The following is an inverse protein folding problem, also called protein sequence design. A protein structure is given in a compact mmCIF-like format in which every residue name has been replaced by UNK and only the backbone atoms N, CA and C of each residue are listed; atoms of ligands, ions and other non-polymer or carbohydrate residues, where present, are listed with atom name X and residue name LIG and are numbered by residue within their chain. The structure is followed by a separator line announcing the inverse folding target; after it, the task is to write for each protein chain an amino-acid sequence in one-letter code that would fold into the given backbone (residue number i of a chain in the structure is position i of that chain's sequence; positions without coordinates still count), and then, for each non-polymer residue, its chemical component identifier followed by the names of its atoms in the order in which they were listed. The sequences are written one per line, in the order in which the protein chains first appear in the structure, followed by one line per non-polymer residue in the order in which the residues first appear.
data_IF_915912934153
#
_entry.id   IF_915912934153
#
_cell.length_a   1.000
_cell.length_b   1.000
_cell.length_c   1.000
_cell.angle_alpha   90.00
_cell.angle_beta   90.00
_cell.angle_gamma   90.00
#
_symmetry.space_group_name_H-M   'P 1'
#
loop_
_entity.id
_entity.type
_entity.pdbx_description
1 polymer ?
#
# COMPACT_ATOMS: atom_id res chain seq x y z
N UNK A 1 20.22 9.71 10.87
CA UNK A 1 19.22 10.88 10.93
C UNK A 1 18.73 10.64 11.54
N UNK A 2 17.97 12.28 11.85
CA UNK A 2 17.57 12.76 13.65
C UNK A 2 16.05 12.24 13.47
N UNK A 3 15.60 12.09 14.28
CA UNK A 3 14.15 11.47 14.78
C UNK A 3 13.11 12.01 14.62
N UNK A 4 12.71 13.05 13.63
CA UNK A 4 11.89 14.19 13.69
C UNK A 4 11.54 14.06 12.40
N UNK A 5 10.38 14.79 11.69
CA UNK A 5 9.55 14.41 10.44
C UNK A 5 10.27 15.34 9.35
N UNK A 6 10.75 16.80 9.81
CA UNK A 6 11.55 17.50 9.06
C UNK A 6 12.58 16.31 8.38
N UNK A 7 14.00 15.49 9.12
CA UNK A 7 14.51 14.66 8.63
C UNK A 7 13.73 13.67 7.83
N UNK A 8 12.69 13.15 8.46
CA UNK A 8 11.79 11.91 7.34
C UNK A 8 11.92 12.33 6.15
N UNK A 9 11.17 13.68 5.92
CA UNK A 9 10.64 13.77 4.70
C UNK A 9 11.87 14.32 3.53
N UNK A 10 12.91 14.90 4.23
CA UNK A 10 14.29 15.36 3.79
C UNK A 10 15.35 14.32 3.63
N UNK A 11 15.71 13.57 4.39
CA UNK A 11 16.83 12.64 4.11
C UNK A 11 16.59 11.01 3.99
N UNK A 12 14.96 10.50 4.69
CA UNK A 12 14.25 9.38 4.17
C UNK A 12 13.84 9.87 3.08
N UNK A 13 11.99 10.43 2.67
CA UNK A 13 12.00 10.42 1.32
C UNK A 13 12.02 10.99 0.33
N UNK A 14 12.98 12.64 0.19
CA UNK A 14 13.42 13.24 -0.57
C UNK A 14 14.81 12.62 -1.12
N UNK A 15 15.39 12.26 -0.09
CA UNK A 15 17.16 11.60 -0.65
C UNK A 15 17.11 9.90 -0.78
N UNK A 16 16.29 9.40 -0.22
CA UNK A 16 16.55 7.62 -0.60
C UNK A 16 15.65 7.42 -1.68
N UNK A 17 15.82 6.82 -2.53
CA UNK A 17 15.20 6.54 -3.64
C UNK A 17 14.93 5.77 -3.32
N UNK A 18 14.96 4.13 -2.25
CA UNK A 18 14.40 3.02 -1.54
C UNK A 18 13.00 3.17 -0.88
N UNK A 19 12.94 4.01 0.12
CA UNK A 19 11.57 4.70 0.85
C UNK A 19 10.76 5.72 -0.33
N UNK A 20 11.13 6.39 -1.37
CA UNK A 20 10.48 7.07 -1.83
C UNK A 20 10.07 6.22 -2.87
N UNK A 21 10.41 5.19 -2.94
CA UNK A 21 9.93 4.02 -4.03
C UNK A 21 8.35 2.76 -3.25
N UNK A 22 9.04 2.97 -2.00
CA UNK A 22 7.92 2.36 -1.02
C UNK A 22 6.91 3.13 -0.37
N UNK A 23 6.81 3.84 -0.70
CA UNK A 23 6.09 5.20 0.07
C UNK A 23 5.37 5.32 -1.34
N UNK A 24 5.61 5.58 -2.52
CA UNK A 24 5.20 5.78 -3.71
C UNK A 24 4.48 4.58 -4.12
N UNK A 25 4.59 3.18 -4.10
CA UNK A 25 4.26 2.36 -4.77
C UNK A 25 2.86 2.34 -3.97
N UNK A 26 3.00 2.40 -2.36
CA UNK A 26 1.81 2.19 -0.94
C UNK A 26 0.89 3.60 -1.69
N UNK A 27 1.09 4.62 -1.82
CA UNK A 27 0.24 5.68 -2.30
C UNK A 27 -0.56 5.82 -3.26
N UNK A 28 0.07 5.59 -4.56
CA UNK A 28 -0.39 5.22 -5.88
C UNK A 28 -1.18 4.19 -5.99
N UNK A 29 -1.41 2.74 -5.22
CA UNK A 29 -2.23 1.93 -5.28
C UNK A 29 -3.07 2.15 -4.20
N UNK A 30 -3.12 2.77 -3.09
CA UNK A 30 -4.16 3.38 -2.42
C UNK A 30 -5.05 4.49 -3.21
N UNK A 31 -4.56 5.32 -4.01
CA UNK A 31 -5.00 6.18 -4.84
C UNK A 31 -6.11 5.54 -5.94
N UNK A 32 -5.69 4.34 -6.47
CA UNK A 32 -6.43 3.76 -7.97
C UNK A 32 -7.66 3.42 -7.26
N UNK A 33 -7.71 3.04 -5.98
CA UNK A 33 -9.14 2.43 -5.46
C UNK A 33 -10.23 3.16 -5.36
N UNK A 34 -11.39 2.84 -6.22
CA UNK A 34 -12.26 4.01 -6.14
C UNK A 34 -13.23 3.66 -5.11
N UNK A 35 -13.65 4.73 -4.28
CA UNK A 35 -14.58 5.02 -3.77
C UNK A 35 -16.34 4.86 -3.93
N UNK A 36 -16.89 4.55 -2.65
CA UNK A 36 -18.56 4.04 -2.85
C UNK A 36 -19.07 4.29 -1.58
N UNK A 37 -20.26 4.83 -1.67
CA UNK A 37 -21.27 4.92 -0.20
C UNK A 37 -22.38 4.37 -0.57
N UNK A 38 -22.29 3.82 0.35
CA UNK A 38 -23.21 2.34 0.95
C UNK A 38 -24.16 2.83 1.61
N UNK A 39 -25.78 2.53 1.39
CA UNK A 39 -26.58 2.73 2.87
C UNK A 39 -27.32 1.16 2.90
N UNK A 40 -27.33 1.20 4.65
CA UNK A 40 -28.35 -0.18 4.49
C UNK A 40 -29.70 0.23 5.09
N UNK A 41 -30.53 -0.82 4.40
CA UNK A 41 -31.70 -0.36 5.11
C UNK A 41 -32.12 -1.50 5.81
N UNK A 42 -33.34 -1.27 6.91
CA UNK A 42 -33.56 -1.52 7.68
C UNK A 42 -33.83 -3.31 8.05
N UNK A 43 -33.31 -4.22 6.99
CA UNK A 43 -33.32 -5.47 6.78
C UNK A 43 -31.80 -6.26 7.02
N UNK A 44 -31.33 -4.80 6.87
CA UNK A 44 -29.33 -4.75 6.96
C UNK A 44 -28.62 -5.36 5.40
N UNK A 45 -29.55 -5.19 4.50
CA UNK A 45 -28.90 -4.90 3.23
C UNK A 45 -28.23 -4.01 2.55
N UNK A 46 -27.29 -4.06 2.26
CA UNK A 46 -26.19 -2.64 1.52
C UNK A 46 -26.30 -2.36 0.17
N UNK A 47 -26.83 -1.30 0.43
CA UNK A 47 -26.68 -0.81 -1.35
C UNK A 47 -25.84 0.39 -1.70
N UNK A 48 -25.54 0.34 -3.14
CA UNK A 48 -24.43 1.12 -3.23
C UNK A 48 -25.21 2.54 -3.69
N UNK A 49 -24.99 4.15 -3.10
CA UNK A 49 -25.60 5.23 -3.55
C UNK A 49 -24.68 5.74 -4.13
N UNK A 50 -24.75 5.80 -5.69
CA UNK A 50 -24.15 6.70 -6.43
C UNK A 50 -24.13 7.95 -6.56
N UNK A 51 -25.27 8.66 -5.63
CA UNK A 51 -25.76 10.43 -5.60
C UNK A 51 -25.41 10.60 -4.77
N UNK A 52 -24.76 9.91 -3.48
CA UNK A 52 -24.74 10.68 -2.21
C UNK A 52 -23.86 12.02 -2.21
N UNK A 53 -24.01 13.33 -1.52
CA UNK A 53 -23.50 14.22 -2.06
C UNK A 53 -21.95 14.00 -1.39
N UNK A 54 -21.33 13.21 -0.44
CA UNK A 54 -20.26 13.12 -0.30
C UNK A 54 -19.19 12.25 -1.24
N UNK A 55 -19.51 11.80 -2.35
CA UNK A 55 -18.78 11.37 -3.37
C UNK A 55 -18.65 12.46 -4.27
N UNK A 56 -19.31 13.52 -4.15
CA UNK A 56 -18.56 14.91 -4.72
C UNK A 56 -17.38 15.22 -4.16
N UNK A 57 -17.85 15.40 -2.86
CA UNK A 57 -16.69 16.27 -1.93
C UNK A 57 -15.49 15.12 -1.97
N UNK A 58 -15.62 13.81 -1.94
CA UNK A 58 -14.48 13.09 -2.20
C UNK A 58 -14.04 12.94 -3.47
N UNK A 59 -14.87 13.10 -4.52
CA UNK A 59 -14.09 13.75 -6.00
C UNK A 59 -13.34 14.40 -5.73
N UNK A 60 -13.29 15.57 -5.66
CA UNK A 60 -12.57 16.86 -5.62
C UNK A 60 -12.62 17.44 -4.22
N UNK A 61 -11.88 16.99 -3.58
CA UNK A 61 -11.52 17.67 -2.29
C UNK A 61 -11.09 18.80 -1.80
N UNK A 62 -10.77 19.42 -2.73
CA UNK A 62 -10.42 21.00 -2.84
C UNK A 62 -10.66 21.78 -4.33
N UNK A 63 -10.41 23.09 -4.32
CA UNK A 63 -10.28 23.25 -5.75
C UNK A 63 -9.26 23.28 -6.19
N UNK A 64 -7.67 22.79 -5.72
CA UNK A 64 -6.38 22.42 -6.31
C UNK A 64 -6.25 20.94 -6.66
N UNK A 65 -6.78 20.03 -5.98
CA UNK A 65 -7.08 18.73 -5.80
C UNK A 65 -7.89 17.79 -6.68
N UNK A 66 -8.00 16.51 -7.08
CA UNK A 66 -8.36 15.26 -7.31
C UNK A 66 -8.55 14.55 -6.28
N UNK A 67 -9.44 13.41 -6.29
CA UNK A 67 -9.08 12.28 -5.23
C UNK A 67 -7.74 11.62 -5.33
N UNK A 68 -7.46 11.46 -6.66
CA UNK A 68 -6.33 10.55 -6.19
C UNK A 68 -4.89 11.64 -6.11
N UNK A 69 -4.67 13.01 -6.54
CA UNK A 69 -3.81 13.72 -5.57
C UNK A 69 -3.87 13.59 -3.94
N UNK A 70 -5.05 14.04 -3.47
CA UNK A 70 -5.29 14.29 -1.86
C UNK A 70 -4.81 12.61 -1.53
N UNK A 71 -5.28 11.32 -2.15
CA UNK A 71 -5.05 9.98 -1.54
C UNK A 71 -3.66 9.99 -1.66
N UNK A 72 -2.91 9.99 -2.56
CA UNK A 72 -1.32 10.21 -2.37
C UNK A 72 -0.52 11.00 -1.52
N UNK A 73 -1.53 12.01 -1.29
CA UNK A 73 -0.44 12.82 -0.34
C UNK A 73 -0.43 12.20 1.10
N UNK A 74 -2.16 12.33 1.63
CA UNK A 74 -2.74 11.66 2.82
C UNK A 74 -1.90 10.26 2.98
N UNK A 75 -1.57 9.13 2.10
CA UNK A 75 -0.91 7.79 2.56
C UNK A 75 0.59 8.50 2.39
N UNK A 76 1.26 9.35 1.73
CA UNK A 76 2.55 9.83 1.65
C UNK A 76 2.85 10.65 3.17
N UNK A 77 2.64 11.26 3.50
CA UNK A 77 2.35 11.83 4.70
C UNK A 77 2.04 10.50 6.42
N UNK A 78 1.63 9.63 5.68
CA UNK A 78 1.03 8.67 6.63
C UNK A 78 2.38 7.57 6.57
N UNK A 79 2.72 7.46 5.31
CA UNK A 79 4.29 6.14 5.38
C UNK A 79 5.94 7.49 5.58
N UNK A 80 5.65 8.88 5.66
CA UNK A 80 6.48 9.54 5.65
C UNK A 80 7.01 9.96 7.51
N UNK A 81 5.96 10.05 7.66
CA UNK A 81 5.97 11.19 9.12
C UNK A 81 5.14 9.91 10.14
N UNK A 82 4.23 8.96 9.50
CA UNK A 82 3.40 8.12 10.44
C UNK A 82 1.91 8.42 10.82
N UNK A 83 1.83 10.02 10.47
CA UNK A 83 0.52 10.03 10.83
C UNK A 83 0.41 11.24 9.42
N UNK A 84 -0.97 11.76 9.57
CA UNK A 84 -1.38 13.04 8.29
C UNK A 84 -2.79 13.30 9.56
N UNK A 85 -3.27 14.71 8.96
CA UNK A 85 -4.08 15.69 9.35
C UNK A 85 -4.94 16.01 8.29
N UNK A 86 -6.43 16.38 8.34
CA UNK A 86 -7.08 16.55 7.28
C UNK A 86 -8.19 17.77 7.77
N UNK A 87 -7.99 18.87 7.36
CA UNK A 87 -8.75 19.88 7.91
C UNK A 87 -10.15 20.01 6.96
N UNK A 88 -11.55 20.08 7.49
CA UNK A 88 -12.52 20.65 7.43
C UNK A 88 -13.02 21.90 6.92
N UNK A 89 -13.29 22.06 5.97
CA UNK A 89 -13.95 23.61 5.58
C UNK A 89 -15.20 23.38 5.09
N UNK A 90 -16.75 24.65 5.40
CA UNK A 90 -16.11 25.34 6.71
C UNK A 90 -16.09 24.52 8.38
N UNK A 91 -16.07 25.67 9.44
CA UNK A 91 -16.02 24.76 10.08
C UNK A 91 -17.20 24.18 11.03
N UNK A 92 -18.79 24.87 10.47
CA UNK A 92 -19.46 24.21 11.13
C UNK A 92 -20.84 24.18 9.73
N UNK A 93 -21.43 22.92 9.98
CA UNK A 93 -22.29 22.41 8.88
C UNK A 93 -21.51 21.64 7.92
N UNK A 94 -22.32 21.19 6.61
CA UNK A 94 -21.55 20.19 5.68
C UNK A 94 -19.98 20.69 5.11
N UNK A 95 -19.02 19.89 4.98
CA UNK A 95 -18.35 20.29 4.53
C UNK A 95 -18.07 20.39 3.31
N UNK A 96 -17.21 21.72 2.53
CA UNK A 96 -17.69 21.85 0.97
C UNK A 96 -16.10 21.27 0.73
N UNK A 97 -14.67 21.64 1.53
CA UNK A 97 -13.54 21.29 1.04
C UNK A 97 -12.68 20.56 2.07
N UNK A 98 -12.03 19.59 2.20
CA UNK A 98 -10.87 19.16 2.98
C UNK A 98 -9.06 19.46 2.85
N UNK A 99 -8.37 19.88 3.58
CA UNK A 99 -7.09 19.84 2.85
C UNK A 99 -6.15 19.40 3.99
N UNK A 100 -5.20 18.72 3.52
CA UNK A 100 -4.30 17.63 3.88
C UNK A 100 -3.38 18.64 4.36
N UNK A 101 -3.13 19.05 6.47
CA UNK A 101 -1.90 19.85 7.09
C UNK A 101 -0.66 19.12 6.53
N UNK A 102 0.22 20.29 6.78
CA UNK A 102 1.79 19.18 7.11
C UNK A 102 2.39 19.02 8.54
N UNK A 103 2.32 18.07 9.07
CA UNK A 103 2.73 17.40 10.10
C UNK A 103 3.64 17.86 10.81
N UNK A 104 4.88 18.14 9.84
CA UNK A 104 5.68 18.98 10.94
C UNK A 104 5.41 20.58 11.13
N UNK A 105 4.10 21.28 10.86
CA UNK A 105 3.65 22.40 11.22
C UNK A 105 2.56 22.18 12.28
N UNK A 106 2.62 20.72 12.61
CA UNK A 106 1.14 20.15 13.56
C UNK A 106 1.43 20.27 14.82
N UNK A 107 0.73 20.97 15.84
CA UNK A 107 1.09 20.66 17.11
C UNK A 107 0.32 19.89 17.90
N UNK A 108 0.27 19.08 18.43
CA UNK A 108 -1.15 18.48 19.09
C UNK A 108 -1.00 18.64 20.62
N UNK A 109 -1.74 19.68 21.23
CA UNK A 109 -1.78 19.85 22.72
C UNK A 109 -2.81 18.63 23.55
N UNK A 110 -1.99 18.29 24.11
CA UNK A 110 -2.53 17.17 25.03
C UNK A 110 -2.92 17.57 26.35
N UNK A 111 -3.85 17.11 27.04
CA UNK A 111 -4.71 17.29 28.24
C UNK A 111 -3.20 16.55 29.60
N UNK A 112 -3.16 17.35 30.84
CA UNK A 112 -2.28 16.74 31.66
C UNK A 112 -3.15 15.10 32.15
N UNK A 113 -4.25 15.07 31.88
CA UNK A 113 -4.58 13.85 32.26
C UNK A 113 -6.04 13.22 30.88
N UNK A 114 -6.22 12.41 30.47
CA UNK A 114 -6.60 11.89 29.55
C UNK A 114 -6.44 11.32 28.31
N UNK A 115 -7.03 10.66 26.94
CA UNK A 115 -6.45 10.31 25.74
C UNK A 115 -6.89 11.15 25.16
N UNK A 116 -7.79 12.35 25.01
CA UNK A 116 -7.94 13.31 24.25
C UNK A 116 -7.06 14.20 24.01
N UNK A 117 -7.15 15.37 23.16
CA UNK A 117 -6.25 16.06 22.76
C UNK A 117 -6.84 17.60 23.47
N UNK A 118 -6.34 18.72 23.36
CA UNK A 118 -7.38 19.42 24.01
C UNK A 118 -7.19 20.27 22.85
N UNK A 119 -6.34 20.25 22.04
CA UNK A 119 -6.76 21.03 20.56
C UNK A 119 -5.26 20.98 19.56
N UNK A 120 -5.88 20.96 18.57
CA UNK A 120 -4.60 21.25 17.06
C UNK A 120 -4.25 22.44 17.23
N UNK A 121 -3.03 22.92 16.89
CA UNK A 121 -2.11 23.90 16.62
C UNK A 121 -1.07 24.21 15.08
N UNK A 122 -1.94 24.59 14.21
CA UNK A 122 -1.39 24.65 13.03
C UNK A 122 -0.40 25.43 12.64
N UNK A 123 1.02 25.59 12.32
CA UNK A 123 1.75 26.69 11.75
C UNK A 123 3.31 26.90 12.60
N UNK A 124 3.40 27.94 12.32
CA UNK A 124 5.05 28.58 12.87
C UNK A 124 5.24 30.13 13.82
N UNK A 125 5.82 29.87 14.90
CA UNK A 125 6.00 31.29 15.26
C UNK A 125 4.78 31.49 16.27
N UNK A 126 4.34 32.91 16.50
CA UNK A 126 3.48 32.92 17.26
C UNK A 126 1.76 33.29 16.42
N UNK A 127 1.76 33.36 15.09
CA UNK A 127 0.39 32.95 14.71
C UNK A 127 0.06 31.68 14.34
N UNK A 128 -0.38 30.96 14.83
CA UNK A 128 -0.82 29.57 14.89
C UNK A 128 -1.95 29.70 14.63
N UNK A 129 -2.69 28.68 13.80
CA UNK A 129 -4.49 28.82 13.88
C UNK A 129 -4.84 27.47 14.91
N UNK A 130 -5.62 27.53 15.37
CA UNK A 130 -5.63 26.87 16.55
C UNK A 130 -7.22 25.86 16.35
N UNK A 131 -7.85 24.74 16.34
CA UNK A 131 -8.45 24.33 16.02
C UNK A 131 -8.46 23.12 17.19
N UNK A 132 -10.04 23.47 18.21
CA UNK A 132 -10.52 23.04 19.50
C UNK A 132 -10.61 21.59 19.58
N UNK A 133 -11.02 20.84 20.47
CA UNK A 133 -11.03 19.68 20.27
C UNK A 133 -12.75 19.55 21.47
N UNK A 134 -13.76 19.13 21.42
CA UNK A 134 -15.04 18.93 22.22
C UNK A 134 -14.64 17.69 22.85
N UNK A 135 -13.90 18.19 24.44
CA UNK A 135 -13.88 16.76 25.38
C UNK A 135 -14.63 15.66 25.41
N UNK A 136 -15.59 16.18 25.20
CA UNK A 136 -17.63 15.07 25.77
C UNK A 136 -17.55 14.17 24.38
N UNK A 137 -17.74 14.52 22.86
CA UNK A 137 -17.63 14.11 21.53
C UNK A 137 -16.63 13.20 21.45
N UNK A 138 -15.31 13.98 21.22
CA UNK A 138 -13.99 13.69 20.62
C UNK A 138 -14.00 14.62 19.28
N UNK A 139 -14.75 15.43 19.14
CA UNK A 139 -15.13 16.28 17.44
C UNK A 139 -14.30 17.45 17.51
N UNK A 140 -13.45 17.21 16.28
CA UNK A 140 -12.90 18.46 15.93
C UNK A 140 -12.97 18.91 14.74
N UNK A 141 -12.27 19.96 13.93
CA UNK A 141 -12.33 20.46 12.57
C UNK A 141 -10.98 19.82 11.70
N UNK A 142 -10.07 19.24 12.66
CA UNK A 142 -9.16 18.66 12.23
C UNK A 142 -9.71 16.80 12.65
N UNK A 143 -9.18 16.08 11.55
CA UNK A 143 -8.98 14.72 11.65
C UNK A 143 -7.86 14.26 12.15
N UNK A 144 -7.51 13.50 12.43
CA UNK A 144 -6.06 12.86 12.98
C UNK A 144 -6.08 11.51 12.66
N UNK A 145 -5.27 11.38 11.86
CA UNK A 145 -4.68 9.78 11.71
C UNK A 145 -3.80 9.23 11.88
N UNK A 146 -3.23 8.09 12.68
CA UNK A 146 -1.80 8.02 13.41
C UNK A 146 -1.57 6.69 13.48
N UNK A 147 -0.28 6.23 12.91
CA UNK A 147 -0.10 5.30 13.75
C UNK A 147 0.07 4.65 15.30
N UNK A 148 0.28 3.51 15.53
CA UNK A 148 0.69 3.22 17.38
C UNK A 148 2.16 3.44 17.77
N UNK A 149 1.94 4.87 18.72
CA UNK A 149 3.66 4.83 18.88
C UNK A 149 3.45 4.85 20.52
N UNK A 150 4.43 4.23 21.17
CA UNK A 150 4.57 3.59 22.11
C UNK A 150 5.04 5.10 22.95
N UNK A 151 5.56 5.39 22.27
CA UNK A 151 7.11 6.66 22.70
C UNK A 151 5.91 8.17 23.10
N UNK A 152 4.63 8.21 22.22
CA UNK A 152 3.74 9.21 22.20
C UNK A 152 2.62 9.07 22.21
N UNK A 153 1.95 9.22 23.18
CA UNK A 153 0.17 9.25 22.63
C UNK A 153 -0.32 10.26 21.81
N UNK A 154 0.56 11.54 21.39
CA UNK A 154 -0.67 12.40 20.62
C UNK A 154 0.34 12.04 19.03
N UNK A 155 1.52 11.91 18.69
CA UNK A 155 1.93 11.81 17.83
C UNK A 155 2.04 10.20 17.07
N UNK A 156 2.07 10.04 15.87
CA UNK A 156 2.26 8.44 15.09
C UNK A 156 3.59 8.42 15.01
N UNK A 157 4.13 7.09 15.05
CA UNK A 157 5.34 6.28 14.71
C UNK A 157 5.59 6.61 13.49
N UNK A 158 6.57 7.27 12.71
CA UNK A 158 6.99 7.02 11.51
C UNK A 158 7.50 5.91 10.71
N UNK A 159 7.01 5.23 10.13
CA UNK A 159 7.68 3.94 9.89
C UNK A 159 9.59 4.39 9.65
N UNK A 160 9.53 5.47 9.32
CA UNK A 160 11.15 5.52 9.04
C UNK A 160 11.98 5.81 10.61
N UNK A 161 11.30 5.59 11.70
CA UNK A 161 12.21 5.51 12.84
C UNK A 161 12.87 3.90 13.04
N UNK A 162 12.18 2.83 12.76
CA UNK A 162 13.05 1.51 12.52
C UNK A 162 13.79 1.46 11.83
N UNK A 163 13.49 1.82 10.54
CA UNK A 163 14.34 2.40 9.24
C UNK A 163 15.58 3.05 8.93
N UNK A 164 15.46 4.08 10.20
CA UNK A 164 16.08 5.27 10.43
C UNK A 164 18.36 4.40 10.18
N UNK A 165 18.31 3.45 10.53
CA UNK A 165 19.87 3.20 10.21
C UNK A 165 19.82 2.59 8.84
N UNK A 166 19.02 1.96 8.68
CA UNK A 166 18.87 1.43 7.20
C UNK A 166 18.84 2.26 6.08
N UNK A 167 18.37 3.25 6.59
CA UNK A 167 18.50 4.81 5.43
C UNK A 167 19.98 5.11 5.65
N UNK A 168 20.08 5.49 6.76
CA UNK A 168 21.41 5.87 6.75
C UNK A 168 22.66 5.56 5.69
N UNK A 169 22.97 3.81 6.49
CA UNK A 169 23.60 3.39 5.82
C UNK A 169 23.24 3.47 3.82
N UNK A 170 21.90 3.04 3.32
CA UNK A 170 22.02 3.05 2.02
C UNK A 170 22.43 4.72 1.32
N UNK A 171 22.19 5.72 2.25
CA UNK A 171 22.16 7.33 1.90
C UNK A 171 23.77 7.28 1.76
N UNK A 172 24.24 7.35 2.83
CA UNK A 172 25.86 7.20 2.81
C UNK A 172 26.63 6.35 2.23
N UNK A 173 26.48 5.06 1.86
CA UNK A 173 26.98 4.04 0.75
C UNK A 173 26.64 4.73 -0.49
N UNK A 174 25.36 5.57 -0.86
CA UNK A 174 25.57 6.05 -1.86
C UNK A 174 26.34 7.38 -2.22
N UNK A 175 26.15 8.16 -0.90
CA UNK A 175 27.08 9.05 -0.90
C UNK A 175 28.86 8.66 -1.35
N UNK A 176 29.14 7.80 -0.75
CA UNK A 176 30.49 7.65 -0.73
C UNK A 176 30.95 6.68 -2.28
N UNK A 177 30.22 6.18 -2.93
CA UNK A 177 30.22 6.10 -3.86
C UNK A 177 30.08 6.92 -5.22
N UNK A 178 29.08 8.10 -5.06
CA UNK A 178 29.46 8.96 -5.61
C UNK A 178 30.64 9.58 -5.38
N UNK A 179 31.31 10.11 -4.66
CA UNK A 179 32.15 10.75 -4.53
C UNK A 179 33.38 9.89 -4.48
N UNK A 180 33.22 8.69 -4.37
CA UNK A 180 34.45 8.02 -5.58
C UNK A 180 35.19 8.24 -6.55
N UNK A 181 33.65 8.09 -7.37
CA UNK A 181 33.60 8.39 -8.97
C UNK A 181 33.73 9.74 -9.10
N UNK A 182 33.42 10.91 -8.20
CA UNK A 182 33.80 11.98 -8.59
C UNK A 182 35.64 12.48 -8.15
N UNK A 183 36.12 11.55 -7.04
CA UNK A 183 37.59 11.39 -7.13
C UNK A 183 38.06 10.49 -8.16
N UNK A 184 37.99 10.43 -9.16
CA UNK A 184 38.18 9.12 -9.87
C UNK A 184 38.62 7.59 -9.83
N UNK A 185 37.51 7.40 -8.53
CA UNK A 185 37.58 6.21 -7.78
C UNK A 185 39.25 5.93 -7.83
N UNK A 186 39.79 6.69 -6.77
CA UNK A 186 41.18 6.60 -6.48
C UNK A 186 40.48 6.21 -5.36
N UNK A 187 41.32 5.44 -4.51
CA UNK A 187 41.35 5.36 -2.57
C UNK A 187 42.26 6.61 -1.84
N UNK A 188 41.58 7.10 -1.12
CA UNK A 188 42.37 7.58 -0.44
C UNK A 188 43.60 7.70 0.42
N UNK A 189 44.86 8.69 0.66
CA UNK A 189 46.65 8.10 0.57
C UNK A 189 46.92 8.95 0.64
N UNK A 190 48.22 8.50 2.07
CA UNK A 190 49.02 10.13 2.20
C UNK A 190 49.95 9.85 1.10
N UNK A 191 50.67 11.08 0.80
CA UNK A 191 51.72 11.36 -0.15
C UNK A 191 52.64 11.99 0.96
N UNK A 192 54.08 11.12 1.16
CA UNK A 192 55.30 10.94 1.81
C UNK A 192 56.28 11.58 0.83
N UNK A 193 56.36 13.22 2.17
CA UNK A 193 57.88 13.75 1.05
C UNK A 193 58.86 13.67 1.88
N UNK A 194 60.05 13.52 1.83
CA UNK A 194 61.54 13.01 2.27
C UNK A 194 62.05 14.64 2.63
N UNK A 195 62.23 14.49 3.88
CA UNK A 195 62.59 15.83 4.09
C UNK A 195 62.00 16.78 4.93
N UNK A 196 62.27 18.35 5.40
CA UNK A 196 61.66 19.28 5.54
C UNK A 196 60.81 19.93 4.28
N UNK A 197 59.75 20.40 4.69
CA UNK A 197 58.98 20.82 3.14
C UNK A 197 58.46 22.25 3.74
N UNK A 198 58.92 23.53 3.12
CA UNK A 198 58.09 24.49 3.22
C UNK A 198 56.62 24.91 3.08
N UNK A 199 55.82 25.41 3.98
CA UNK A 199 54.27 25.70 3.87
C UNK A 199 54.03 25.92 2.35
N UNK A 200 54.89 26.75 1.63
CA UNK A 200 54.92 27.08 0.01
C UNK A 200 54.70 26.04 -0.80
N UNK A 201 56.00 25.30 -0.56
CA UNK A 201 55.62 23.71 -1.58
C UNK A 201 55.00 22.70 -1.11
N UNK A 202 54.21 22.89 0.20
CA UNK A 202 53.45 21.76 0.66
C UNK A 202 52.20 22.54 0.27
N UNK A 203 51.41 23.88 -0.21
CA UNK A 203 50.37 24.24 -0.48
C UNK A 203 50.47 24.31 -2.12
N UNK A 204 51.38 23.98 -3.11
CA UNK A 204 51.96 24.42 -4.37
C UNK A 204 51.14 22.60 -4.54
N UNK A 205 51.92 21.36 -3.98
CA UNK A 205 51.81 19.90 -4.01
C UNK A 205 50.21 19.68 -3.74
N UNK A 206 49.50 20.24 -2.47
CA UNK A 206 47.89 20.40 -2.59
C UNK A 206 47.35 20.74 -3.90
N UNK A 207 47.89 21.41 -4.06
CA UNK A 207 47.14 22.20 -5.60
C UNK A 207 47.32 21.55 -6.92
N UNK A 208 48.63 20.70 -6.92
CA UNK A 208 48.76 20.17 -8.13
C UNK A 208 47.63 18.76 -7.72
N UNK A 209 48.60 18.08 -6.67
CA UNK A 209 47.32 16.81 -6.18
C UNK A 209 46.16 16.88 -6.74
N UNK A 210 45.36 17.90 -6.58
CA UNK A 210 44.34 18.36 -6.78
C UNK A 210 43.60 18.76 -7.89
N UNK A 211 44.37 19.26 -8.71
CA UNK A 211 44.60 19.34 -10.42
C UNK A 211 44.40 18.20 -11.21
N UNK A 212 45.39 17.11 -10.63
CA UNK A 212 45.55 16.46 -11.86
C UNK A 212 44.81 14.73 -10.84
N UNK A 213 44.20 14.72 -9.93
CA UNK A 213 43.72 13.52 -9.52
C UNK A 213 41.99 13.96 -8.79
N UNK A 214 41.64 14.93 -8.89
CA UNK A 214 40.07 15.11 -8.54
C UNK A 214 39.76 15.61 -9.69
N UNK A 215 38.13 14.93 -9.63
CA UNK A 215 37.44 14.77 -10.72
C UNK A 215 37.34 13.83 -11.88
N UNK A 216 35.98 14.05 -12.82
CA UNK A 216 36.11 12.77 -13.86
C UNK A 216 36.85 13.08 -14.67
N UNK A 217 37.05 14.06 -15.62
CA UNK A 217 37.69 14.11 -16.26
C UNK A 217 39.69 13.82 -16.01
N UNK A 218 39.92 13.22 -15.14
CA UNK A 218 41.21 12.81 -14.58
C UNK A 218 41.28 11.54 -14.59
N UNK A 219 39.94 10.84 -14.04
CA UNK A 219 40.16 9.45 -14.20
C UNK A 219 41.31 8.72 -15.28
N UNK A 220 41.87 7.85 -15.07
CA UNK A 220 43.00 7.19 -15.77
C UNK A 220 44.49 7.84 -15.35
N UNK A 221 44.26 9.30 -15.17
CA UNK A 221 45.83 9.82 -14.97
C UNK A 221 47.00 9.40 -13.69
N UNK A 222 47.75 8.97 -14.19
CA UNK A 222 48.87 8.87 -13.35
C UNK A 222 49.83 9.94 -13.10
N UNK A 223 49.72 10.90 -12.01
CA UNK A 223 50.70 12.02 -11.55
C UNK A 223 52.22 11.47 -11.45
N UNK A 224 52.98 12.35 -11.48
CA UNK A 224 54.22 12.21 -11.53
C UNK A 224 54.59 12.78 -10.13
N UNK A 225 55.45 11.64 -9.58
CA UNK A 225 55.97 11.66 -8.03
C UNK A 225 57.09 12.30 -8.50
N UNK A 226 57.72 13.60 -7.87
CA UNK A 226 59.22 14.14 -8.02
C UNK A 226 59.43 14.13 -6.36
N UNK A 227 61.03 14.31 -6.33
CA UNK A 227 61.63 14.54 -5.04
C UNK A 227 61.48 13.61 -4.23
N UNK A 228 61.32 12.32 -4.07
CA UNK A 228 61.58 11.10 -3.83
C UNK A 228 59.83 11.43 -2.78
N UNK A 229 58.94 11.64 -3.57
CA UNK A 229 57.75 11.59 -2.46
C UNK A 229 57.02 9.99 -2.79
N UNK A 230 56.36 9.36 -2.11
CA UNK A 230 55.65 8.24 -2.06
C UNK A 230 54.27 8.34 -2.04
N UNK A 231 53.35 7.74 -2.03
CA UNK A 231 51.92 8.08 -2.18
C UNK A 231 52.00 6.04 -1.55
N UNK A 232 50.93 6.50 -0.31
CA UNK A 232 51.00 5.00 0.63
C UNK A 232 49.15 5.17 0.52
N UNK A 233 48.64 4.51 0.14
CA UNK A 233 47.26 4.13 0.21
C UNK A 233 47.06 3.68 1.82
N UNK A 234 45.55 4.44 2.46
CA UNK A 234 45.30 4.32 3.64
C UNK A 234 43.88 3.45 3.64
N UNK A 235 43.47 3.94 2.46
CA UNK A 235 41.59 2.83 2.77
C UNK A 235 41.66 1.61 2.05
N UNK A 236 40.81 0.70 2.35
CA UNK A 236 40.52 -0.82 2.10
C UNK A 236 39.66 -0.56 0.79
N UNK A 237 40.20 -1.34 -0.24
CA UNK A 237 38.91 -0.71 -1.06
C UNK A 237 37.76 -1.52 -1.02
N UNK A 238 37.15 -0.51 -2.11
CA UNK A 238 35.47 -0.64 -2.25
C UNK A 238 34.89 -2.49 -1.92
N UNK A 239 35.39 -3.02 -2.42
CA UNK A 239 35.49 -5.15 -2.14
C UNK A 239 35.68 -5.05 -1.11
N UNK A 240 36.51 -4.41 -0.51
CA UNK A 240 36.67 -5.43 1.43
C UNK A 240 35.82 -5.02 2.13
N UNK A 241 34.97 -4.02 1.65
CA UNK A 241 33.99 -3.42 2.55
C UNK A 241 32.77 -3.89 2.68
N UNK A 242 32.33 -4.72 1.33
CA UNK A 242 30.57 -5.63 1.21
C UNK A 242 30.01 -4.31 0.94
N UNK A 243 29.86 -3.27 0.23
CA UNK A 243 28.95 -2.31 0.08
C UNK A 243 27.95 -2.22 -0.14
N UNK A 244 28.32 -3.65 -1.72
CA UNK A 244 26.94 -3.54 -2.52
C UNK A 244 26.24 -4.91 -1.28
N UNK A 245 26.57 -5.48 -0.74
CA UNK A 245 25.77 -6.61 0.23
C UNK A 245 24.96 -5.48 1.59
N UNK A 246 25.55 -4.54 2.06
CA UNK A 246 25.20 -3.52 3.02
C UNK A 246 24.29 -2.96 2.12
N UNK A 247 24.44 -2.90 1.45
CA UNK A 247 23.36 -1.57 0.56
C UNK A 247 21.90 -2.28 0.34
N UNK A 248 22.06 -3.46 -0.45
CA UNK A 248 21.06 -4.46 -1.05
C UNK A 248 20.54 -5.31 0.89
N UNK A 249 21.29 -5.56 1.64
CA UNK A 249 20.43 -5.70 2.94
C UNK A 249 19.74 -4.36 3.48
N UNK A 250 20.59 -3.25 3.27
CA UNK A 250 19.23 -1.99 3.44
C UNK A 250 18.09 -1.65 2.58
N UNK A 251 18.36 -1.70 1.77
CA UNK A 251 16.95 -1.58 1.10
C UNK A 251 16.21 -2.69 1.16
N UNK A 252 16.51 -4.04 1.60
CA UNK A 252 15.70 -5.04 1.99
C UNK A 252 14.96 -4.75 3.40
N UNK A 253 15.57 -4.13 3.90
CA UNK A 253 15.01 -3.99 5.45
C UNK A 253 14.06 -2.25 5.70
N UNK A 254 14.48 -1.66 4.37
CA UNK A 254 12.94 -0.35 4.00
C UNK A 254 12.43 -1.08 3.57
N UNK A 255 12.56 -2.05 2.73
CA UNK A 255 11.19 -2.99 2.00
C UNK A 255 10.36 -2.92 3.22
N UNK A 256 11.11 -4.21 3.97
CA UNK A 256 10.45 -4.57 4.86
C UNK A 256 9.64 -4.55 6.08
N UNK A 257 9.92 -2.86 6.41
CA UNK A 257 9.29 -1.86 7.61
C UNK A 257 8.08 -1.36 6.94
N UNK A 258 8.21 -0.63 5.57
CA UNK A 258 7.20 -0.59 4.75
C UNK A 258 6.10 -1.38 4.18
N UNK A 259 6.65 -3.04 4.62
CA UNK A 259 5.30 -3.89 3.86
C UNK A 259 5.52 -3.87 2.16
N UNK A 260 6.51 -3.54 1.42
CA UNK A 260 6.59 -3.48 0.16
C UNK A 260 8.10 -4.68 -0.15
N UNK A 261 6.87 -5.90 -0.45
CA UNK A 261 7.65 -7.12 -0.96
C UNK A 261 9.11 -6.73 -1.94
N UNK A 262 10.09 -7.68 -1.99
CA UNK A 262 11.74 -7.13 -2.57
C UNK A 262 11.59 -7.49 -3.84
N UNK A 263 10.75 -8.43 -4.42
CA UNK A 263 10.50 -8.51 -5.44
C UNK A 263 10.17 -7.03 -6.66
N UNK A 264 8.99 -6.17 -6.13
CA UNK A 264 8.52 -4.93 -6.53
C UNK A 264 9.87 -3.97 -6.26
N UNK A 265 10.44 -4.00 -5.38
CA UNK A 265 11.87 -2.83 -5.47
C UNK A 265 13.05 -3.19 -6.05
N UNK A 266 13.13 -4.75 -6.62
CA UNK A 266 14.21 -4.99 -7.19
C UNK A 266 13.67 -6.27 -8.29
N UNK A 267 14.52 -6.09 -9.56
CA UNK A 267 14.28 -6.99 -10.62
C UNK A 267 15.03 -8.18 -10.51
N UNK A 268 16.26 -8.30 -9.78
CA UNK A 268 17.26 -9.21 -9.55
C UNK A 268 16.41 -10.78 -9.59
N UNK A 269 15.23 -11.05 -8.65
CA UNK A 269 14.19 -11.89 -8.88
C UNK A 269 12.83 -12.03 -9.02
N UNK A 270 12.85 -11.57 -10.04
CA UNK A 270 11.46 -11.10 -10.59
C UNK A 270 11.20 -12.45 -11.98
N UNK A 271 10.74 -12.93 -11.58
CA UNK A 271 9.63 -14.02 -12.53
C UNK A 271 8.19 -13.80 -11.86
N UNK A 272 7.56 -14.04 -13.75
CA UNK A 272 5.94 -13.56 -13.76
C UNK A 272 5.73 -14.07 -12.66
N UNK A 273 5.80 -15.27 -11.70
CA UNK A 273 4.87 -16.08 -10.85
C UNK A 273 5.12 -15.47 -9.42
N UNK A 274 6.46 -14.94 -9.17
CA UNK A 274 6.83 -14.03 -8.38
C UNK A 274 6.56 -12.71 -7.49
N UNK A 275 6.28 -12.27 -9.40
CA UNK A 275 5.75 -10.76 -9.27
C UNK A 275 3.88 -10.72 -8.79
N UNK A 276 3.37 -11.49 -9.62
CA UNK A 276 1.38 -11.31 -9.41
C UNK A 276 1.68 -12.05 -7.96
N UNK A 277 2.43 -13.30 -7.08
CA UNK A 277 2.16 -13.07 -5.86
C UNK A 277 3.25 -12.03 -4.94
N UNK A 278 3.99 -11.11 -5.57
CA UNK A 278 3.96 -10.30 -4.41
C UNK A 278 3.52 -8.75 -4.83
N UNK A 279 3.17 -8.56 -5.78
CA UNK A 279 1.37 -7.50 -6.07
C UNK A 279 0.00 -7.63 -5.06
N UNK A 280 -0.01 -9.31 -5.12
CA UNK A 280 -1.23 -9.52 -4.38
C UNK A 280 -1.03 -9.30 -2.88
N UNK A 281 0.20 -9.80 -2.54
CA UNK A 281 0.70 -9.33 -0.86
C UNK A 281 1.02 -8.33 -0.68
N UNK A 282 1.26 -7.45 -1.59
CA UNK A 282 1.55 -5.56 -1.27
C UNK A 282 -0.04 -5.39 -0.91
N UNK A 283 -1.14 -5.58 -1.34
CA UNK A 283 -2.42 -5.30 -1.46
C UNK A 283 -2.72 -5.93 -0.04
N UNK A 284 -2.75 -6.96 -0.15
CA UNK A 284 -3.55 -7.85 1.13
C UNK A 284 -3.08 -7.71 2.21
N UNK A 285 -1.52 -7.57 2.58
CA UNK A 285 -1.04 -6.89 3.53
C UNK A 285 -0.74 -5.41 4.07
N UNK A 286 -0.42 -4.95 3.37
CA UNK A 286 -0.34 -3.44 3.19
C UNK A 286 -1.18 -2.44 2.93
N UNK A 287 -1.68 -2.65 1.71
CA UNK A 287 -2.66 -1.75 1.11
C UNK A 287 -4.08 -1.48 1.74
N UNK A 288 -4.52 -2.74 1.49
CA UNK A 288 -6.06 -2.86 2.03
C UNK A 288 -5.84 -2.59 3.19
N UNK A 289 -5.30 -3.07 4.44
CA UNK A 289 -5.65 -2.60 5.98
C UNK A 289 -5.27 -1.25 5.95
N UNK A 290 -4.42 -0.68 5.24
CA UNK A 290 -4.11 1.07 5.43
C UNK A 290 -5.75 1.58 4.56
N UNK A 291 -6.19 1.47 4.04
CA UNK A 291 -7.03 1.42 3.40
C UNK A 291 -8.32 1.61 4.15
N UNK A 292 -8.68 0.26 4.89
CA UNK A 292 -9.88 0.48 5.92
C UNK A 292 -9.39 1.00 7.12
N UNK A 293 -8.57 1.41 7.82
CA UNK A 293 -8.57 2.33 8.55
C UNK A 293 -8.65 3.75 8.43
N UNK A 294 -7.97 4.04 7.00
CA UNK A 294 -7.87 5.69 6.54
C UNK A 294 -9.75 5.76 6.05
N UNK A 295 -10.24 4.81 5.54
CA UNK A 295 -11.91 5.21 4.83
C UNK A 295 -12.43 4.90 5.72
N UNK A 296 -12.32 4.16 7.12
CA UNK A 296 -13.37 3.91 7.77
C UNK A 296 -13.10 5.07 8.83
N UNK A 297 -12.19 5.96 9.32
CA UNK A 297 -12.17 7.05 9.90
C UNK A 297 -12.28 8.36 9.28
N UNK A 298 -12.51 8.21 7.91
CA UNK A 298 -13.77 9.43 6.95
C UNK A 298 -14.12 8.82 7.35
N UNK A 299 -15.31 8.07 6.65
CA UNK A 299 -16.35 7.57 7.24
C UNK A 299 -17.07 8.03 8.70
N UNK A 300 -16.59 7.76 9.72
CA UNK A 300 -16.74 8.41 10.83
C UNK A 300 -16.50 10.24 10.85
N UNK A 301 -15.60 10.77 10.73
CA UNK A 301 -15.72 11.99 10.27
C UNK A 301 -16.71 12.93 9.22
N UNK A 302 -16.59 12.21 8.84
CA UNK A 302 -17.32 12.83 7.25
C UNK A 302 -19.15 12.74 7.49
N UNK A 303 -19.75 11.16 7.27
CA UNK A 303 -20.96 10.60 7.42
C UNK A 303 -21.58 11.26 7.91
N UNK A 304 -21.99 11.70 9.94
CA UNK A 304 -22.49 12.19 10.47
C UNK A 304 -22.56 13.85 10.01
N UNK A 305 -21.61 14.54 8.96
CA UNK A 305 -21.84 15.91 8.54
C UNK A 305 -22.83 15.76 7.73
N UNK A 306 -22.99 15.29 7.04
CA UNK A 306 -23.90 14.70 5.63
C UNK A 306 -25.67 14.30 5.46
N UNK A 307 -25.16 13.00 6.60
CA UNK A 307 -26.57 12.41 6.77
C UNK A 307 -26.59 12.25 8.14
N UNK A 308 -27.32 13.43 9.27
CA UNK A 308 -27.97 13.64 9.96
C UNK A 308 -29.12 12.21 11.01
N UNK A 309 -29.61 11.54 9.72
CA UNK A 309 -30.70 10.77 9.79
C UNK A 309 -30.31 9.05 11.03
N UNK A 310 -29.21 9.16 11.28
CA UNK A 310 -28.26 7.64 11.72
C UNK A 310 -28.92 6.30 10.80
N UNK A 311 -28.97 6.60 9.12
CA UNK A 311 -29.55 5.87 8.92
C UNK A 311 -28.01 5.11 7.66
N UNK A 312 -27.72 4.16 8.40
CA UNK A 312 -26.61 3.01 7.90
C UNK A 312 -26.13 3.19 6.66
N UNK A 313 -25.85 4.76 6.74
CA UNK A 313 -24.32 5.47 5.91
C UNK A 313 -23.31 5.36 5.92
N UNK A 314 -22.30 4.93 5.06
CA UNK A 314 -20.71 4.14 5.45
C UNK A 314 -20.58 4.46 4.29
N UNK A 315 -19.16 5.48 3.92
CA UNK A 315 -18.53 5.53 3.35
C UNK A 315 -17.27 3.92 3.42
N UNK A 316 -17.12 3.73 2.00
CA UNK A 316 -16.07 2.47 2.01
C UNK A 316 -15.38 2.71 0.49
N UNK A 317 -14.53 1.46 -0.01
CA UNK A 317 -14.08 1.65 -1.17
C UNK A 317 -14.94 0.26 -2.17
N UNK A 318 -14.26 0.27 -3.07
CA UNK A 318 -14.57 -0.95 -3.89
C UNK A 318 -13.17 -1.82 -4.21
N UNK A 319 -13.05 -3.01 -3.62
CA UNK A 319 -11.92 -3.44 -3.60
C UNK A 319 -12.05 -4.31 -4.49
N UNK A 320 -12.80 -4.44 -5.36
CA UNK A 320 -12.95 -5.36 -7.11
C UNK A 320 -12.57 -4.44 -7.88
N UNK A 321 -12.25 -2.80 -7.45
CA UNK A 321 -11.34 -2.14 -8.65
C UNK A 321 -10.09 -1.92 -7.93
N UNK A 322 -9.28 -2.60 -7.31
CA UNK A 322 -7.96 -3.34 -7.40
C UNK A 322 -7.71 -3.48 -8.30
N UNK A 323 -6.47 -3.39 -8.89
CA UNK A 323 -5.94 -3.77 -10.26
C UNK A 323 -4.75 -5.27 -9.80
N UNK A 324 -4.20 -4.61 -8.53
CA UNK A 324 -3.78 -6.12 -7.75
C UNK A 324 -4.27 -7.34 -7.10
N UNK A 325 -5.67 -7.06 -7.18
CA UNK A 325 -6.44 -7.88 -6.59
C UNK A 325 -6.63 -8.88 -7.68
N UNK A 326 -6.82 -9.11 -9.34
CA UNK A 326 -7.45 -9.28 -10.38
C UNK A 326 -7.23 -10.87 -10.03
N UNK A 327 -6.40 -11.18 -9.86
CA UNK A 327 -5.73 -12.71 -9.78
C UNK A 327 -6.42 -13.43 -8.71
N UNK A 328 -7.05 -12.51 -7.51
CA UNK A 328 -7.94 -13.34 -6.62
C UNK A 328 -9.22 -13.38 -7.28
N UNK A 329 -9.42 -12.61 -7.60
CA UNK A 329 -11.03 -12.41 -8.10
C UNK A 329 -11.18 -13.90 -9.40
N UNK A 330 -9.98 -13.69 -10.43
CA UNK A 330 -9.80 -14.75 -11.17
C UNK A 330 -10.36 -16.41 -10.68
N UNK A 331 -9.11 -16.70 -9.20
CA UNK A 331 -9.43 -17.50 -8.55
C UNK A 331 -10.54 -17.87 -7.87
N UNK A 332 -11.53 -16.68 -7.40
CA UNK A 332 -12.88 -16.91 -6.93
C UNK A 332 -13.95 -17.21 -7.81
N UNK A 333 -14.13 -16.21 -8.79
CA UNK A 333 -14.85 -17.08 -9.81
C UNK A 333 -14.41 -18.50 -10.24
N UNK A 334 -13.29 -18.77 -10.67
CA UNK A 334 -12.90 -19.91 -10.82
C UNK A 334 -13.53 -20.93 -9.59
N UNK A 335 -13.66 -20.72 -8.59
CA UNK A 335 -14.24 -21.64 -7.30
C UNK A 335 -15.02 -21.58 -7.27
N UNK A 336 -15.85 -20.50 -7.81
CA UNK A 336 -17.58 -20.17 -7.57
C UNK A 336 -17.91 -21.33 -9.08
N UNK A 337 -17.82 -20.99 -10.05
CA UNK A 337 -17.92 -22.18 -11.19
C UNK A 337 -17.84 -22.99 -10.98
N UNK A 338 -16.89 -23.57 -10.39
CA UNK A 338 -16.45 -25.29 -9.96
C UNK A 338 -17.48 -25.48 -8.53
N UNK A 339 -18.04 -25.18 -7.59
CA UNK A 339 -19.03 -24.99 -7.03
C UNK A 339 -20.34 -25.08 -7.20
N UNK A 340 -21.01 -24.53 -8.29
CA UNK A 340 -22.30 -24.68 -8.74
C UNK A 340 -22.28 -25.79 -9.63
N UNK A 341 -20.89 -25.80 -10.64
CA UNK A 341 -21.43 -27.04 -11.48
C UNK A 341 -21.09 -28.68 -10.74
N UNK A 342 -20.46 -28.33 -9.56
CA UNK A 342 -20.12 -29.55 -8.37
C UNK A 342 -21.73 -29.76 -8.02
N UNK A 343 -22.62 -28.79 -8.15
CA UNK A 343 -23.90 -28.87 -6.94
C UNK A 343 -23.69 -28.33 -5.45
N UNK A 344 -22.52 -27.94 -5.32
CA UNK A 344 -22.46 -27.47 -3.89
C UNK A 344 -23.03 -26.79 -2.98
N UNK A 345 -23.54 -25.50 -4.13
CA UNK A 345 -24.05 -23.99 -3.86
C UNK A 345 -24.66 -23.71 -4.85
N UNK A 346 -25.51 -22.82 -5.04
CA UNK A 346 -26.61 -22.24 -5.75
C UNK A 346 -26.22 -20.90 -6.79
N UNK A 347 -26.73 -21.28 -7.58
CA UNK A 347 -25.73 -20.06 -8.52
C UNK A 347 -26.24 -18.74 -7.77
N UNK A 348 -27.15 -18.24 -6.86
CA UNK A 348 -28.22 -17.22 -6.70
C UNK A 348 -26.78 -16.55 -5.56
N UNK A 349 -26.45 -18.36 -4.48
CA UNK A 349 -25.10 -17.92 -3.56
C UNK A 349 -23.56 -17.70 -4.36
N UNK A 350 -22.95 -18.04 -5.45
CA UNK A 350 -21.88 -18.04 -5.85
C UNK A 350 -22.19 -16.34 -6.68
N UNK A 351 -23.45 -15.83 -6.59
CA UNK A 351 -23.61 -14.58 -6.93
C UNK A 351 -23.16 -13.11 -5.90
N UNK A 352 -24.31 -13.89 -5.15
CA UNK A 352 -23.73 -12.97 -3.70
C UNK A 352 -22.51 -13.63 -3.38
N UNK A 353 -21.20 -14.02 -3.52
CA UNK A 353 -19.82 -14.02 -2.52
C UNK A 353 -19.51 -13.45 -4.20
N UNK A 354 -19.66 -13.28 -5.60
CA UNK A 354 -19.22 -12.46 -6.39
C UNK A 354 -19.92 -11.22 -6.29
N UNK A 355 -20.59 -10.74 -5.55
CA UNK A 355 -21.11 -9.43 -5.65
C UNK A 355 -21.79 -8.80 -6.58
N UNK A 356 -22.47 -9.71 -7.35
CA UNK A 356 -23.55 -9.65 -8.24
C UNK A 356 -24.98 -9.69 -7.70
N UNK A 357 -26.13 -9.40 -8.12
CA UNK A 357 -27.39 -9.41 -7.76
C UNK A 357 -27.93 -10.67 -7.92
N UNK A 358 -28.99 -11.28 -7.17
CA UNK A 358 -29.38 -12.31 -7.73
C UNK A 358 -30.63 -12.50 -8.49
N UNK A 359 -30.76 -13.68 -9.19
CA UNK A 359 -31.62 -13.50 -10.48
C UNK A 359 -32.57 -14.80 -10.10
N UNK A 360 -33.92 -14.73 -11.05
CA UNK A 360 -35.01 -15.72 -10.55
C UNK A 360 -34.42 -16.55 -10.67
N UNK A 361 -35.00 -17.98 -10.35
CA UNK A 361 -34.58 -18.91 -10.72
C UNK A 361 -33.08 -19.52 -10.40
N UNK A 362 -32.35 -18.61 -9.91
CA UNK A 362 -31.25 -19.08 -9.50
C UNK A 362 -30.98 -20.16 -7.67
N UNK A 363 -31.81 -19.96 -7.17
CA UNK A 363 -32.13 -21.00 -5.82
C UNK A 363 -32.01 -22.21 -6.00
N UNK A 364 -31.90 -22.94 -7.52
CA UNK A 364 -32.07 -24.07 -7.50
C UNK A 364 -30.62 -24.86 -7.76
N UNK A 365 -30.12 -25.44 -7.00
CA UNK A 365 -28.87 -26.40 -7.10
C UNK A 365 -28.36 -26.94 -8.09
N UNK A 366 -27.85 -26.64 -9.20
CA UNK A 366 -27.37 -27.13 -10.81
C UNK A 366 -26.55 -28.15 -10.26
N UNK A 367 -26.76 -29.68 -11.00
CA UNK A 367 -25.96 -30.97 -10.92
C UNK A 367 -25.30 -30.90 -12.44
N UNK A 368 -24.45 -31.45 -12.31
CA UNK A 368 -24.01 -31.80 -14.06
C UNK A 368 -24.91 -32.96 -14.37
N UNK A 369 -25.21 -32.64 -15.85
CA UNK A 369 -25.92 -33.87 -16.49
C UNK A 369 -26.16 -34.56 -16.19
N UNK A 370 -25.40 -35.21 -16.02
CA UNK A 370 -24.67 -37.17 -15.53
C UNK A 370 -25.48 -36.90 -14.44
N UNK A 371 -25.41 -35.94 -13.14
CA UNK A 371 -26.52 -36.06 -11.97
C UNK A 371 -27.56 -35.12 -11.93
N UNK A 372 -29.07 -35.79 -11.38
CA UNK A 372 -30.40 -35.57 -11.50
C UNK A 372 -29.94 -34.58 -10.08
N UNK A 373 -30.74 -33.56 -10.07
CA UNK A 373 -31.49 -32.85 -8.78
C UNK A 373 -32.12 -33.87 -7.82
N UNK A 374 -31.82 -33.35 -6.29
CA UNK A 374 -31.61 -34.05 -5.61
C UNK A 374 -33.23 -34.49 -5.60
N UNK A 375 -34.07 -33.50 -5.72
CA UNK A 375 -35.36 -33.46 -5.64
C UNK A 375 -36.19 -34.22 -6.78
N UNK A 376 -35.58 -34.44 -8.02
CA UNK A 376 -35.69 -35.36 -9.02
C UNK A 376 -35.00 -36.95 -9.25
N UNK A 377 -34.36 -37.15 -8.35
CA UNK A 377 -33.36 -38.25 -8.06
C UNK A 377 -33.97 -39.53 -7.98
N UNK A 378 -36.14 -39.24 -7.71
CA UNK A 378 -36.49 -40.02 -7.90
C UNK A 378 -37.46 -40.20 -8.87
N UNK A 379 -37.75 -39.14 -9.61
CA UNK A 379 -38.07 -39.34 -11.10
C UNK A 379 -37.14 -39.90 -12.23
N UNK A 380 -38.02 -41.27 -12.06
CA UNK A 380 -37.03 -42.23 -13.19
C UNK A 380 -37.03 -41.64 -14.65
N UNK A 381 -35.55 -42.29 -14.52
CA UNK A 381 -35.44 -42.67 -16.09
C UNK A 381 -35.79 -44.09 -16.66
N UNK A 382 -36.84 -44.44 -16.03
CA UNK A 382 -38.02 -45.52 -16.56
C UNK A 382 -38.97 -44.85 -17.96
N UNK A 383 -39.58 -43.43 -17.80
CA UNK A 383 -40.52 -43.65 -18.82
C UNK A 383 -39.62 -43.40 -20.08
N UNK A 384 -38.64 -42.65 -20.67
CA UNK A 384 -37.52 -42.67 -21.88
C UNK A 384 -37.50 -44.33 -22.27
N UNK A 385 -36.55 -44.59 -21.47
CA UNK A 385 -36.18 -45.69 -21.89
C UNK A 385 -36.85 -47.09 -22.33
N UNK A 386 -38.29 -47.10 -21.14
CA UNK A 386 -39.67 -47.40 -21.45
C UNK A 386 -40.06 -47.51 -23.24
N UNK A 387 -39.97 -46.17 -23.13
CA UNK A 387 -40.64 -45.72 -24.56
C UNK A 387 -39.29 -45.82 -25.83
N UNK A 388 -38.03 -45.72 -25.59
CA UNK A 388 -37.65 -46.08 -26.74
C UNK A 388 -37.23 -47.92 -26.71
N UNK A 389 -37.10 -48.35 -25.85
CA UNK A 389 -37.49 -49.89 -25.68
C UNK A 389 -38.52 -50.11 -26.62
N UNK A 390 -39.88 -49.69 -26.58
CA UNK A 390 -40.43 -49.84 -26.92
C UNK A 390 -40.90 -49.57 -28.74
N UNK A 391 -40.23 -48.43 -29.01
CA UNK A 391 -39.51 -48.15 -29.92
C UNK A 391 -39.03 -49.01 -31.03
N UNK A 392 -38.12 -49.40 -30.42
CA UNK A 392 -37.11 -50.67 -31.10
C UNK A 392 -37.90 -51.83 -31.13
N UNK A 393 -39.09 -52.26 -30.28
CA UNK A 393 -39.89 -53.52 -30.60
C UNK A 393 -40.14 -54.61 -29.36
N UNK A 394 -39.50 -53.80 -28.21
CA UNK A 394 -39.70 -54.94 -27.17
C UNK A 394 -40.97 -54.92 -26.88
N UNK A 395 -41.21 -56.25 -26.39
CA UNK A 395 -42.67 -56.75 -25.35
C UNK A 395 -42.64 -56.23 -23.96
N UNK A 396 -44.00 -55.59 -23.41
CA UNK A 396 -44.06 -55.12 -21.94
C UNK A 396 -43.54 -55.87 -21.13
N UNK A 397 -43.47 -57.89 -21.46
CA UNK A 397 -42.72 -58.79 -20.50
C UNK A 397 -41.10 -58.42 -20.60
N UNK A 398 -40.69 -58.28 -21.38
CA UNK A 398 -39.05 -57.91 -21.78
C UNK A 398 -38.82 -56.94 -21.32
N UNK A 399 -39.42 -55.74 -21.50
CA UNK A 399 -39.22 -54.52 -20.83
C UNK A 399 -39.37 -54.26 -19.02
N UNK A 400 -40.29 -55.45 -18.96
CA UNK A 400 -40.40 -55.85 -16.94
C UNK A 400 -39.37 -56.37 -16.75
N UNK A 401 -38.65 -57.09 -17.55
CA UNK A 401 -37.67 -58.08 -16.96
C UNK A 401 -36.53 -57.36 -17.51
N UNK A 402 -36.21 -56.55 -18.26
CA UNK A 402 -35.10 -55.73 -17.98
C UNK A 402 -35.14 -54.63 -17.05
N UNK A 403 -35.91 -54.46 -16.17
CA UNK A 403 -36.33 -52.99 -15.48
C UNK A 403 -36.17 -54.09 -14.28
N UNK A 404 -36.00 -54.87 -13.87
CA UNK A 404 -36.07 -55.63 -12.65
C UNK A 404 -37.90 -55.87 -11.81
N UNK A 405 -38.55 -54.90 -12.39
CA UNK A 405 -40.02 -55.09 -12.18
C UNK A 405 -40.74 -56.28 -12.07
N UNK A 406 -40.82 -56.96 -10.55
CA UNK A 406 -41.66 -58.07 -10.73
C UNK A 406 -42.92 -57.98 -10.63
N UNK A 407 -43.49 -58.82 -11.51
CA UNK A 407 -45.31 -58.26 -11.66
C UNK A 407 -45.70 -58.93 -10.33
N UNK A 408 -46.58 -57.89 -9.97
CA UNK A 408 -47.58 -57.51 -9.10
C UNK A 408 -48.91 -59.21 -9.85
N UNK A 409 -48.93 -60.00 -8.83
CA UNK A 409 -49.72 -61.20 -9.07
C UNK A 409 -50.93 -60.47 -8.87
#
# INVERSE_FOLDING_TARGET
MPQNIKAYAKEGYSENPIVFACASIIANAAASVKLEVYTTDAKGNKKVDTKHPLLDLMAKPNPMQTWEEFAIEMVAWHRVAGEFFILRLPETGKPKELYILNPDLMDVKGADSGNIPLRYEYGTGEKKSVYPVNRLTGESQILHIKTFNPNNQWRGLSPLSPAARATDIHNNGSRWNSNLLLNSARPSGVVEVAGTVDETTVNRLREYFKKAWEGVANAGNVPLLTGGAKFTQLSHSPKDMDFEKNMAGAAKDIGLVYGVPLPLLTMEAATFSNMDAAQERLWTDTVLPLLNLIIKKLSQFLVPLFDSSKSGVTLAYNADSAPGLEPQRERLYKRMKDAVGGGLITPNEARAEMGFEEVQGGDVLLVPGTLKPIDQADSQPTTDIVKAMRDCGFTAKEIAEALGVKEAA
#
